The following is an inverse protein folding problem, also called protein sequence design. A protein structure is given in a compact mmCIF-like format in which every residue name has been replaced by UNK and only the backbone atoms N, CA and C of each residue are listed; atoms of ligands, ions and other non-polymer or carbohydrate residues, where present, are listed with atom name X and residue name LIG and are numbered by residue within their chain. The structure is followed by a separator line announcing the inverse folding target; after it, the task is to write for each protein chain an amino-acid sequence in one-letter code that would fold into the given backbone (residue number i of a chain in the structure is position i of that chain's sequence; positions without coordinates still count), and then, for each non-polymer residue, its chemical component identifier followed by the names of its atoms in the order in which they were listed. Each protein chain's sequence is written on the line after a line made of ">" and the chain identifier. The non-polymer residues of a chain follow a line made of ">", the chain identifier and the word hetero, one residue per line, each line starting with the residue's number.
data_IF_914064109348
#
_entry.id   IF_914064109348
#
_cell.length_a   1.000
_cell.length_b   1.000
_cell.length_c   1.000
_cell.angle_alpha   90.00
_cell.angle_beta   90.00
_cell.angle_gamma   90.00
#
_symmetry.space_group_name_H-M   'P 1'
#
loop_
_entity.id
_entity.type
_entity.pdbx_description
1 polymer ?
#
# COMPACT_ATOMS: atom_id res chain seq x y z
N UNK A 1 8.71 -33.57 -17.43
CA UNK A 1 8.33 -33.52 -15.93
C UNK A 1 8.85 -33.31 -14.57
N UNK A 2 9.88 -33.69 -14.60
CA UNK A 2 10.99 -33.53 -13.58
C UNK A 2 11.19 -31.55 -13.38
N UNK A 3 11.29 -31.11 -14.49
CA UNK A 3 11.82 -30.21 -15.08
C UNK A 3 10.79 -29.00 -14.34
N UNK A 4 9.45 -29.25 -14.59
CA UNK A 4 7.67 -28.87 -14.45
C UNK A 4 7.86 -29.02 -12.99
N UNK A 5 8.33 -29.99 -12.23
CA UNK A 5 8.45 -30.19 -10.71
C UNK A 5 8.87 -29.20 -10.36
N UNK A 6 10.48 -29.49 -10.45
CA UNK A 6 11.43 -28.29 -9.77
C UNK A 6 10.85 -26.70 -10.10
N UNK A 7 10.38 -26.41 -11.28
CA UNK A 7 9.92 -25.25 -11.61
C UNK A 7 8.75 -24.70 -10.46
N UNK A 8 7.87 -25.85 -10.06
CA UNK A 8 6.83 -25.09 -9.46
C UNK A 8 6.72 -25.24 -7.80
N UNK A 9 7.82 -25.85 -7.63
CA UNK A 9 8.68 -25.81 -6.23
C UNK A 9 9.28 -24.70 -5.61
N UNK A 10 10.35 -24.02 -6.74
CA UNK A 10 11.16 -22.89 -6.93
C UNK A 10 9.80 -21.66 -7.28
N UNK A 11 9.14 -22.23 -7.49
CA UNK A 11 8.03 -20.66 -7.61
C UNK A 11 7.08 -20.60 -6.42
N UNK A 12 6.40 -21.72 -5.88
CA UNK A 12 5.74 -21.81 -4.55
C UNK A 12 6.72 -20.81 -3.26
N UNK A 13 8.09 -21.30 -3.43
CA UNK A 13 8.84 -20.73 -2.11
C UNK A 13 8.53 -19.17 -2.52
N UNK A 14 8.88 -18.32 -4.01
CA UNK A 14 8.94 -17.03 -4.19
C UNK A 14 7.64 -16.47 -4.01
N UNK A 15 6.38 -17.11 -4.64
CA UNK A 15 4.90 -16.70 -3.95
C UNK A 15 4.89 -16.24 -2.46
N UNK A 16 5.15 -17.49 -2.13
CA UNK A 16 4.77 -17.69 -0.39
C UNK A 16 5.47 -16.52 0.08
N UNK A 17 6.78 -15.89 -0.16
CA UNK A 17 8.01 -14.38 -0.27
C UNK A 17 6.54 -12.94 -0.46
N UNK A 18 6.33 -12.98 -1.50
CA UNK A 18 5.17 -11.99 -1.92
C UNK A 18 3.80 -12.14 -0.68
N UNK A 19 3.16 -12.96 -1.02
CA UNK A 19 2.15 -12.93 -0.27
C UNK A 19 2.52 -12.80 1.13
N UNK A 20 3.62 -13.81 1.79
CA UNK A 20 4.28 -13.15 3.11
C UNK A 20 4.27 -11.61 3.25
N UNK A 21 4.76 -11.00 2.67
CA UNK A 21 4.66 -9.54 2.54
C UNK A 21 3.60 -8.59 2.90
N UNK A 22 2.49 -8.89 1.71
CA UNK A 22 1.04 -8.55 1.29
C UNK A 22 0.28 -9.31 2.91
N UNK A 23 0.60 -10.12 3.35
CA UNK A 23 0.03 -10.34 4.70
C UNK A 23 0.31 -9.53 5.85
N UNK A 24 2.11 -9.30 5.80
CA UNK A 24 2.28 -8.57 6.98
C UNK A 24 2.13 -6.97 6.60
N UNK A 25 1.77 -6.25 5.27
CA UNK A 25 1.20 -5.14 5.12
C UNK A 25 -0.32 -4.84 5.54
N UNK A 26 -1.24 -6.02 5.08
CA UNK A 26 -2.49 -6.32 5.84
C UNK A 26 -2.58 -5.76 6.68
N UNK A 27 -1.78 -7.51 7.82
CA UNK A 27 -1.67 -7.05 9.01
C UNK A 27 -1.42 -5.54 10.05
N UNK A 28 -0.16 -5.11 9.46
CA UNK A 28 -0.11 -3.21 9.98
C UNK A 28 -1.41 -2.51 9.49
N UNK A 29 -1.88 -2.81 8.27
CA UNK A 29 -3.22 -2.02 8.32
C UNK A 29 -3.87 -2.03 10.09
N UNK A 30 -4.61 -3.33 9.85
CA UNK A 30 -5.13 -3.71 10.52
C UNK A 30 -4.78 -3.09 12.13
N UNK A 31 -3.28 -3.35 12.39
CA UNK A 31 -2.82 -3.50 13.65
C UNK A 31 -3.19 -1.78 13.83
N UNK A 32 -3.06 -0.54 13.09
CA UNK A 32 -2.75 0.97 13.04
C UNK A 32 -4.74 1.32 12.83
N UNK A 33 -5.18 0.42 12.31
CA UNK A 33 -6.34 0.99 12.53
C UNK A 33 -7.66 0.68 13.52
N UNK A 34 -7.49 -0.50 14.30
CA UNK A 34 -8.00 -0.91 15.03
C UNK A 34 -7.79 -0.17 16.57
N UNK A 35 -6.55 0.23 17.10
CA UNK A 35 -7.02 1.46 17.95
C UNK A 35 -7.75 2.29 18.03
N UNK A 36 -6.87 3.25 16.79
CA UNK A 36 -8.39 4.12 16.40
C UNK A 36 -9.79 4.15 16.35
N UNK A 37 -9.96 3.36 15.82
CA UNK A 37 -11.57 2.41 15.79
C UNK A 37 -11.95 1.97 17.36
N UNK A 38 -10.97 1.21 17.94
CA UNK A 38 -11.58 1.63 18.95
C UNK A 38 -11.53 3.09 20.23
N UNK A 39 -10.38 3.58 20.34
CA UNK A 39 -10.58 4.55 20.93
C UNK A 39 -12.01 5.54 20.71
N UNK A 40 -12.15 5.51 19.23
CA UNK A 40 -13.18 6.40 18.77
C UNK A 40 -14.38 5.77 19.46
N UNK A 41 -14.38 4.30 19.86
CA UNK A 41 -16.18 3.94 19.98
C UNK A 41 -16.27 4.70 21.34
N UNK A 42 -15.28 3.85 22.17
CA UNK A 42 -14.95 4.45 23.61
C UNK A 42 -15.16 5.50 24.30
N UNK A 43 -14.74 6.67 23.66
CA UNK A 43 -14.40 8.25 23.85
C UNK A 43 -15.37 9.06 22.70
N UNK A 44 -16.22 8.59 21.89
CA UNK A 44 -16.92 9.22 21.29
C UNK A 44 -16.28 10.64 20.34
N UNK A 45 -14.37 10.42 20.46
CA UNK A 45 -13.46 11.37 19.89
C UNK A 45 -12.08 10.86 19.94
N UNK A 46 -11.61 11.37 18.66
CA UNK A 46 -10.05 10.98 18.34
C UNK A 46 -8.98 11.32 19.73
N UNK A 47 -8.00 11.32 19.52
CA UNK A 47 -6.96 11.51 20.73
C UNK A 47 -6.52 12.41 20.27
N UNK A 48 -6.12 13.11 19.23
CA UNK A 48 -5.29 14.93 19.25
C UNK A 48 -5.21 14.86 17.70
N UNK A 49 -5.43 15.79 17.55
CA UNK A 49 -5.28 16.72 15.93
C UNK A 49 -3.52 16.48 15.66
N UNK A 50 -2.74 16.02 16.16
CA UNK A 50 -1.30 16.13 16.26
C UNK A 50 -1.41 14.41 15.44
N UNK A 51 -1.91 13.56 16.24
CA UNK A 51 -1.84 12.47 15.42
C UNK A 51 -2.25 12.42 14.19
N UNK A 52 -3.31 13.08 14.11
CA UNK A 52 -3.98 12.62 12.68
C UNK A 52 -3.87 12.77 11.73
N UNK A 53 -2.10 13.84 11.28
CA UNK A 53 -1.30 13.96 10.04
C UNK A 53 -0.51 12.29 10.46
N UNK A 54 -0.21 11.88 11.24
CA UNK A 54 0.66 10.71 11.13
C UNK A 54 -0.26 9.22 11.10
N UNK A 55 -1.27 9.12 11.10
CA UNK A 55 -2.24 8.07 11.39
C UNK A 55 -3.07 8.08 9.71
N UNK A 56 -3.04 9.51 9.00
CA UNK A 56 -3.19 9.59 7.81
C UNK A 56 -2.50 9.18 6.60
N UNK A 57 -1.04 9.71 7.12
CA UNK A 57 -0.15 9.50 6.31
C UNK A 57 0.70 8.01 6.20
N UNK A 58 0.63 6.86 7.58
CA UNK A 58 0.86 5.31 7.46
C UNK A 58 -0.90 5.03 7.47
N UNK A 59 -1.65 5.26 6.76
CA UNK A 59 -2.83 4.47 6.73
C UNK A 59 -2.99 4.48 5.29
N UNK A 60 -2.72 5.83 4.47
CA UNK A 60 -2.89 6.08 2.78
C UNK A 60 -2.00 5.14 2.04
N UNK A 61 -0.38 5.39 3.28
CA UNK A 61 0.34 4.66 2.29
C UNK A 61 0.51 3.21 2.35
N UNK A 62 -0.09 2.45 3.35
CA UNK A 62 -0.41 1.31 3.55
C UNK A 62 -1.13 0.57 2.71
N UNK A 63 -2.71 1.30 2.84
CA UNK A 63 -3.59 0.73 2.03
C UNK A 63 -3.24 0.96 0.83
N UNK A 64 -2.39 1.62 -0.23
CA UNK A 64 -2.19 2.18 -1.50
C UNK A 64 -1.27 0.93 -1.90
N UNK A 65 -0.41 1.04 -1.10
CA UNK A 65 0.98 -0.34 -1.10
C UNK A 65 0.11 -1.57 -1.07
N UNK A 66 -1.03 -1.80 -0.10
CA UNK A 66 -1.73 -3.26 -0.49
C UNK A 66 -2.35 -3.20 -1.65
N UNK A 67 -2.91 -2.76 -2.58
CA UNK A 67 -3.57 -2.57 -3.84
C UNK A 67 -2.14 -2.43 -4.73
N UNK A 68 -1.33 -1.53 -4.64
CA UNK A 68 -0.31 -1.95 -5.77
C UNK A 68 0.44 -2.85 -5.63
N UNK A 69 0.65 -3.86 -4.69
CA UNK A 69 1.57 -4.95 -4.62
C UNK A 69 0.41 -6.07 -4.84
N UNK A 70 -0.84 -6.45 -4.70
CA UNK A 70 -1.95 -7.12 -5.02
C UNK A 70 -2.21 -7.31 -6.33
N UNK A 71 -2.45 -5.79 -7.13
CA UNK A 71 -1.99 -5.65 -8.88
C UNK A 71 -0.92 -6.33 -9.53
N UNK A 72 0.32 -6.25 -8.90
CA UNK A 72 1.35 -6.66 -9.49
C UNK A 72 1.38 -7.78 -8.93
N UNK A 73 0.95 -8.70 -8.41
CA UNK A 73 1.45 -10.40 -7.48
C UNK A 73 -0.07 -10.72 -8.99
N UNK A 74 -0.66 -10.28 -9.22
CA UNK A 74 -2.03 -10.68 -10.37
C UNK A 74 -0.91 -10.73 -11.41
N UNK A 75 -0.48 -9.90 -11.89
CA UNK A 75 0.07 -9.36 -13.73
C UNK A 75 1.27 -10.63 -13.18
N UNK A 76 1.77 -10.79 -12.36
CA UNK A 76 2.95 -11.26 -12.07
C UNK A 76 2.54 -12.91 -12.10
N UNK A 77 1.84 -12.90 -12.15
CA UNK A 77 0.95 -14.52 -12.51
C UNK A 77 0.53 -14.74 -13.80
N UNK A 78 -0.16 -13.56 -14.27
CA UNK A 78 -0.43 -13.65 -15.55
C UNK A 78 0.40 -14.26 -16.81
N UNK A 79 1.76 -13.15 -16.72
CA UNK A 79 2.86 -12.99 -16.97
C UNK A 79 3.73 -14.42 -16.90
N UNK A 80 3.24 -14.88 -15.87
CA UNK A 80 4.45 -16.74 -15.37
C UNK A 80 3.24 -17.27 -16.65
N UNK A 81 2.58 -17.27 -16.58
CA UNK A 81 1.52 -18.94 -17.28
C UNK A 81 1.26 -18.57 -18.60
N UNK A 82 1.83 -17.15 -19.39
CA UNK A 82 1.38 -16.85 -20.53
C UNK A 82 3.05 -16.73 -21.13
N UNK A 83 3.95 -16.21 -20.77
CA UNK A 83 5.21 -15.70 -21.41
C UNK A 83 6.95 -16.10 -20.13
N UNK A 84 6.49 -17.78 -20.13
CA UNK A 84 7.30 -18.11 -18.67
C UNK A 84 8.56 -18.25 -19.10
N UNK A 85 8.99 -18.46 -20.39
CA UNK A 85 10.51 -18.24 -21.12
C UNK A 85 10.89 -16.73 -20.43
N UNK A 86 10.37 -15.93 -20.67
CA UNK A 86 10.98 -14.46 -20.43
C UNK A 86 11.30 -13.80 -19.42
N UNK A 87 10.62 -14.35 -17.96
CA UNK A 87 10.10 -14.37 -16.61
C UNK A 87 11.74 -15.33 -15.95
N UNK A 88 11.71 -16.62 -16.56
CA UNK A 88 12.20 -17.35 -16.16
C UNK A 88 13.68 -16.42 -16.32
N UNK A 89 14.43 -15.43 -17.36
CA UNK A 89 15.63 -15.49 -17.86
C UNK A 89 15.86 -13.87 -16.90
N UNK A 90 14.41 -12.90 -16.72
CA UNK A 90 14.54 -12.07 -16.30
C UNK A 90 14.13 -12.27 -14.34
N UNK A 91 13.83 -13.33 -14.18
CA UNK A 91 13.31 -13.30 -12.88
C UNK A 91 13.39 -12.59 -11.56
N UNK A 92 14.60 -12.62 -11.47
CA UNK A 92 15.61 -10.82 -10.54
C UNK A 92 14.29 -9.45 -10.93
N UNK A 93 14.88 -9.28 -11.57
CA UNK A 93 14.79 -8.05 -12.17
C UNK A 93 13.12 -7.68 -12.48
N UNK A 94 12.08 -8.47 -12.84
CA UNK A 94 10.58 -8.76 -13.00
C UNK A 94 10.08 -8.91 -11.52
N UNK A 95 10.91 -9.23 -10.58
CA UNK A 95 10.33 -9.71 -9.07
C UNK A 95 10.52 -8.66 -8.30
N UNK A 96 12.10 -8.68 -7.79
CA UNK A 96 12.29 -7.71 -6.59
C UNK A 96 12.12 -6.33 -6.84
N UNK A 97 12.99 -5.54 -8.47
CA UNK A 97 12.88 -3.99 -8.42
C UNK A 97 11.49 -3.82 -8.51
N UNK A 98 10.20 -4.42 -8.99
CA UNK A 98 9.06 -3.82 -8.80
C UNK A 98 8.52 -3.61 -7.30
N UNK A 99 8.48 -4.63 -6.51
CA UNK A 99 8.14 -4.76 -5.26
C UNK A 99 8.90 -3.37 -4.30
N UNK A 100 10.71 -3.39 -4.93
CA UNK A 100 11.57 -2.66 -3.94
C UNK A 100 10.77 -0.90 -4.33
N UNK A 101 10.81 -0.81 -5.47
CA UNK A 101 10.38 0.46 -6.28
C UNK A 101 8.73 0.79 -5.67
N UNK A 102 7.44 0.00 -5.57
CA UNK A 102 6.65 0.53 -4.83
C UNK A 102 6.67 0.35 -3.41
N UNK A 103 7.42 0.01 -2.77
CA UNK A 103 7.97 0.21 -1.36
C UNK A 103 8.22 1.47 -1.19
N UNK A 104 9.42 2.13 -2.24
CA UNK A 104 9.96 3.27 -1.84
C UNK A 104 8.81 4.49 -2.78
N UNK A 105 7.92 4.23 -3.73
CA UNK A 105 7.30 4.98 -4.39
C UNK A 105 6.17 5.34 -3.70
N UNK A 106 5.86 4.90 -3.21
CA UNK A 106 4.15 5.00 -2.30
C UNK A 106 4.36 5.59 -0.79
N UNK A 107 5.60 5.30 0.05
CA UNK A 107 5.77 6.74 0.98
C UNK A 107 6.43 7.62 0.64
N UNK A 108 7.05 7.91 -0.45
CA UNK A 108 8.08 9.48 -0.65
C UNK A 108 6.92 10.05 -0.71
N UNK A 109 5.83 9.26 -2.30
CA UNK A 109 4.69 10.20 -2.64
C UNK A 109 3.53 10.90 -1.37
N UNK A 110 3.28 9.81 -0.74
CA UNK A 110 2.36 10.40 0.71
C UNK A 110 2.96 11.03 1.72
N UNK A 111 4.12 10.86 1.95
CA UNK A 111 5.04 12.14 2.81
C UNK A 111 5.15 13.16 1.65
N UNK A 112 5.74 13.11 0.86
CA UNK A 112 5.41 15.13 -0.30
C UNK A 112 4.52 14.94 -0.66
N UNK A 113 3.12 14.48 -0.29
CA UNK A 113 1.64 15.90 -0.47
C UNK A 113 1.17 15.86 0.76
N UNK A 114 1.12 14.75 1.92
CA UNK A 114 0.86 15.04 3.71
C UNK A 114 1.66 15.82 4.16
N UNK A 115 2.75 16.35 3.75
CA UNK A 115 3.66 17.08 4.79
C UNK A 115 4.00 18.12 4.24
N UNK A 116 4.58 18.17 2.80
CA UNK A 116 4.99 19.56 1.95
C UNK A 116 3.56 20.42 1.39
N UNK A 117 2.91 19.73 1.31
CA UNK A 117 1.68 20.47 0.95
C UNK A 117 0.85 21.28 0.82
N UNK A 118 1.09 22.85 0.87
CA UNK A 118 0.57 23.89 1.78
C UNK A 118 -1.14 23.74 1.98
N UNK A 119 -1.58 23.31 2.72
CA UNK A 119 -2.98 23.63 3.17
C UNK A 119 -2.89 23.46 4.54
N UNK A 120 -4.10 23.89 4.82
CA UNK A 120 -4.48 24.12 5.98
C UNK A 120 -5.64 23.04 6.38
N UNK A 121 -5.55 22.11 7.43
CA UNK A 121 -5.97 20.52 7.96
C UNK A 121 -6.91 21.13 8.73
N UNK A 122 -8.43 20.78 8.02
CA UNK A 122 -9.26 20.93 9.15
C UNK A 122 -9.88 19.54 9.59
N UNK A 123 -9.00 18.93 10.93
CA UNK A 123 -9.40 17.33 11.23
C UNK A 123 -10.50 17.63 12.07
N UNK A 124 -11.23 16.79 11.69
CA UNK A 124 -13.17 16.64 12.65
C UNK A 124 -12.93 15.51 13.50
N UNK A 125 -12.07 15.72 14.63
CA UNK A 125 -12.28 14.96 15.90
C UNK A 125 -13.23 14.00 16.23
N UNK A 126 -14.58 14.23 16.03
CA UNK A 126 -15.79 13.56 16.19
C UNK A 126 -16.31 12.59 15.30
N UNK A 127 -14.98 12.44 14.18
CA UNK A 127 -15.25 11.50 13.08
C UNK A 127 -14.58 10.12 13.66
N UNK A 128 -15.39 8.98 12.96
CA UNK A 128 -14.78 7.53 13.06
C UNK A 128 -13.31 7.73 12.28
N UNK A 129 -13.13 8.33 11.44
CA UNK A 129 -11.81 8.36 11.21
C UNK A 129 -11.55 10.27 11.52
N UNK A 130 -10.18 10.67 11.07
CA UNK A 130 -9.93 12.00 11.05
C UNK A 130 -9.61 12.01 9.72
N UNK A 131 -10.60 13.33 9.45
CA UNK A 131 -11.30 13.94 8.30
C UNK A 131 -9.68 12.99 6.66
N UNK A 132 -9.84 12.88 5.71
CA UNK A 132 -8.64 13.23 4.60
C UNK A 132 -8.06 13.74 4.82
N UNK A 133 -6.88 13.94 3.84
CA UNK A 133 -5.76 14.66 3.79
C UNK A 133 -6.16 15.82 3.12
N UNK A 134 -5.84 17.09 3.32
CA UNK A 134 -6.19 18.02 2.60
C UNK A 134 -5.87 18.14 1.05
N UNK A 135 -5.80 17.36 0.62
CA UNK A 135 -5.02 17.76 -0.78
C UNK A 135 -6.17 16.80 -1.86
N UNK A 136 -6.53 16.09 -0.72
CA UNK A 136 -8.25 15.82 -1.43
C UNK A 136 -8.97 16.60 -1.74
N UNK A 137 -9.10 17.82 -1.00
CA UNK A 137 -9.98 18.82 -1.59
C UNK A 137 -9.48 19.51 -2.74
N UNK A 138 -8.42 19.83 -3.12
CA UNK A 138 -7.59 20.57 -4.18
C UNK A 138 -8.08 19.97 -5.48
N UNK A 139 -8.45 19.93 -6.59
CA UNK A 139 -8.77 19.82 -7.15
C UNK A 139 -7.61 18.78 -8.08
N UNK A 140 -5.94 19.62 -8.50
CA UNK A 140 -4.97 19.46 -9.27
C UNK A 140 -4.33 18.01 -8.28
N UNK A 141 -3.91 18.24 -7.20
CA UNK A 141 -3.31 17.17 -6.19
C UNK A 141 -3.97 15.69 -6.29
N UNK A 142 -5.28 15.96 -6.04
CA UNK A 142 -6.59 14.89 -5.83
C UNK A 142 -6.53 14.41 -7.56
N UNK A 143 -6.45 14.65 -8.60
CA UNK A 143 -6.47 14.18 -9.51
C UNK A 143 -5.28 13.58 -9.77
N UNK A 144 -3.57 13.90 -9.74
CA UNK A 144 -2.96 13.49 -9.66
C UNK A 144 -2.54 11.60 -8.79
N UNK A 145 -3.37 12.04 -7.88
CA UNK A 145 -3.13 10.88 -7.17
C UNK A 145 -4.06 9.69 -7.23
N UNK A 146 -5.48 10.30 -7.51
CA UNK A 146 -6.06 8.76 -8.43
C UNK A 146 -5.93 8.80 -9.85
N UNK A 147 -4.48 9.56 -10.65
CA UNK A 147 -4.68 8.74 -11.71
C UNK A 147 -3.35 8.09 -11.53
N UNK A 148 -2.46 8.24 -10.72
CA UNK A 148 -0.91 7.45 -10.61
C UNK A 148 -1.16 6.74 -9.27
N UNK A 149 -2.02 6.13 -8.69
CA UNK A 149 -1.83 5.53 -7.46
C UNK A 149 -3.63 4.42 -7.98
N UNK A 150 -4.30 4.88 -8.12
CA UNK A 150 -5.89 4.35 -8.47
C UNK A 150 -6.20 3.84 -9.24
#
# INVERSE_FOLDING_TARGET
>A
LIYYSLYHFKWNQIVNQIFGVLLIVNGLIILVELPFTLQYLYHGQLYNERLCPAWILVNYTLFILSIILTAWTSIERYLFIYHDLFITRQRVLLHYIPIILFCIYTPSFYVGLVIFYPCEQAYNLYGYICSGPCYLFESVPCLIDWCTNV
#
